data_IF_472143014923
#
_entry.id   IF_472143014923
#
_cell.length_a   1.000
_cell.length_b   1.000
_cell.length_c   1.000
_cell.angle_alpha   90.00
_cell.angle_beta   90.00
_cell.angle_gamma   90.00
#
_symmetry.space_group_name_H-M   'P 1'
#
loop_
_entity.id
_entity.type
_entity.pdbx_description
1 polymer ?
#
# COMPACT_ATOMS: atom_id res chain seq x y z
N UNK A 1 -40.37 -39.44 -60.94
CA UNK A 1 -40.61 -39.47 -59.77
C UNK A 1 -39.37 -39.00 -59.10
N UNK A 2 -39.30 -37.26 -58.61
CA UNK A 2 -38.66 -37.12 -58.25
C UNK A 2 -38.94 -36.51 -56.77
N UNK A 3 -37.78 -37.29 -55.99
CA UNK A 3 -37.72 -36.84 -54.42
C UNK A 3 -37.26 -36.21 -53.67
N UNK A 4 -37.97 -34.82 -53.26
CA UNK A 4 -37.51 -33.53 -53.01
C UNK A 4 -36.90 -34.13 -51.24
N UNK A 5 -35.58 -33.87 -51.24
CA UNK A 5 -34.84 -33.66 -50.19
C UNK A 5 -35.04 -32.34 -48.95
N UNK A 6 -35.79 -32.28 -47.79
CA UNK A 6 -36.39 -31.42 -47.26
C UNK A 6 -34.99 -31.35 -46.08
N UNK A 7 -33.83 -30.78 -45.89
CA UNK A 7 -32.83 -30.48 -45.31
C UNK A 7 -33.22 -29.55 -44.10
N UNK A 8 -33.81 -29.74 -42.82
CA UNK A 8 -33.66 -29.25 -41.92
C UNK A 8 -32.69 -28.52 -41.06
N UNK A 9 -32.07 -27.40 -41.37
CA UNK A 9 -30.92 -27.24 -40.66
C UNK A 9 -31.54 -26.12 -39.57
N UNK A 10 -30.48 -27.03 -38.34
CA UNK A 10 -30.80 -26.90 -36.86
C UNK A 10 -29.83 -25.43 -36.58
N UNK A 11 -29.77 -24.44 -36.71
CA UNK A 11 -29.02 -23.20 -36.02
C UNK A 11 -28.99 -23.42 -34.82
N UNK A 12 -27.54 -24.00 -34.06
CA UNK A 12 -27.70 -23.50 -32.73
C UNK A 12 -27.50 -22.22 -32.56
N UNK A 13 -28.23 -21.42 -31.89
CA UNK A 13 -27.95 -20.15 -31.41
C UNK A 13 -27.44 -20.51 -30.07
N UNK A 14 -26.04 -20.17 -29.93
CA UNK A 14 -25.43 -20.12 -28.41
C UNK A 14 -25.84 -18.69 -28.04
N UNK A 15 -27.13 -18.69 -27.03
CA UNK A 15 -27.27 -17.57 -25.84
C UNK A 15 -25.94 -17.33 -25.39
N UNK A 16 -25.92 -15.55 -25.44
CA UNK A 16 -25.16 -15.33 -24.39
C UNK A 16 -24.92 -16.01 -22.55
N UNK A 17 -24.25 -16.43 -21.79
CA UNK A 17 -24.62 -16.63 -20.48
C UNK A 17 -24.50 -15.28 -19.97
N UNK A 18 -26.06 -14.97 -19.14
CA UNK A 18 -26.17 -13.76 -18.64
C UNK A 18 -24.51 -14.16 -17.53
N UNK A 19 -24.19 -12.80 -17.15
CA UNK A 19 -23.40 -12.57 -16.43
C UNK A 19 -23.97 -13.03 -15.21
N UNK A 20 -23.35 -14.47 -14.33
CA UNK A 20 -23.74 -14.26 -12.70
C UNK A 20 -23.34 -12.97 -12.07
N UNK A 21 -24.67 -12.01 -11.46
CA UNK A 21 -24.20 -11.38 -10.50
C UNK A 21 -23.23 -11.44 -9.75
N UNK A 22 -22.18 -10.65 -9.96
CA UNK A 22 -20.61 -11.05 -8.71
C UNK A 22 -21.06 -10.49 -7.58
N UNK A 23 -20.68 -11.15 -6.87
CA UNK A 23 -20.59 -10.97 -5.39
C UNK A 23 -19.75 -10.85 -4.24
N UNK A 24 -19.27 -9.33 -4.43
CA UNK A 24 -17.75 -9.40 -3.39
C UNK A 24 -17.92 -9.78 -2.14
N UNK A 25 -18.67 -10.14 -1.75
CA UNK A 25 -18.48 -10.97 -0.24
C UNK A 25 -18.10 -12.41 -0.62
N UNK A 26 -18.22 -12.58 -0.89
CA UNK A 26 -17.93 -14.10 -2.00
C UNK A 26 -16.43 -14.18 -2.18
N UNK A 27 -15.82 -13.09 -2.49
CA UNK A 27 -14.48 -12.97 -2.51
C UNK A 27 -14.15 -12.78 -1.05
N UNK A 28 -14.27 -11.71 -0.66
CA UNK A 28 -13.76 -11.64 0.86
C UNK A 28 -14.01 -12.92 1.42
N UNK A 29 -14.96 -13.28 1.65
CA UNK A 29 -14.79 -14.89 2.40
C UNK A 29 -13.66 -15.75 2.21
N UNK A 30 -13.74 -16.07 1.04
CA UNK A 30 -12.26 -16.79 0.52
C UNK A 30 -10.98 -16.34 0.77
N UNK A 31 -10.56 -14.64 0.32
CA UNK A 31 -9.63 -14.23 0.77
C UNK A 31 -9.46 -14.34 1.98
N UNK A 32 -10.18 -13.82 2.80
CA UNK A 32 -10.06 -13.69 4.74
C UNK A 32 -9.75 -15.97 4.36
N UNK A 33 -10.45 -16.63 4.35
CA UNK A 33 -9.94 -17.62 4.95
C UNK A 33 -8.61 -18.11 4.24
N UNK A 34 -8.14 -18.04 3.18
CA UNK A 34 -6.58 -17.76 2.87
C UNK A 34 -5.76 -17.48 3.46
N UNK A 35 -5.95 -15.90 4.03
CA UNK A 35 -5.02 -15.28 5.17
C UNK A 35 -5.44 -15.97 6.54
N UNK A 36 -6.20 -16.71 6.79
CA UNK A 36 -6.72 -17.48 8.25
C UNK A 36 -5.79 -18.75 8.13
N UNK A 37 -5.97 -19.32 7.14
CA UNK A 37 -5.01 -20.58 6.87
C UNK A 37 -3.49 -20.80 6.65
N UNK A 38 -3.05 -19.62 6.16
CA UNK A 38 -1.79 -18.80 6.25
C UNK A 38 -1.02 -18.49 7.99
N UNK A 39 -1.73 -17.40 8.34
CA UNK A 39 -1.72 -17.26 9.78
C UNK A 39 -1.41 -18.95 10.92
N UNK A 40 -1.81 -19.50 10.54
CA UNK A 40 -2.03 -20.98 11.68
C UNK A 40 -1.05 -21.89 11.11
N UNK A 41 -0.45 -21.42 10.09
CA UNK A 41 0.80 -22.60 9.16
C UNK A 41 2.43 -22.16 9.80
N UNK A 42 2.69 -22.86 10.59
CA UNK A 42 3.91 -22.07 11.11
C UNK A 42 5.55 -22.46 10.26
N UNK A 43 5.52 -23.24 9.08
CA UNK A 43 6.35 -23.14 8.34
C UNK A 43 6.19 -24.25 7.12
N UNK A 44 6.67 -23.50 5.74
CA UNK A 44 6.60 -25.05 5.09
C UNK A 44 6.37 -24.68 3.24
N UNK A 45 6.99 -25.45 2.45
CA UNK A 45 6.31 -24.80 1.07
C UNK A 45 4.83 -24.22 0.53
N UNK A 46 3.59 -24.51 1.56
CA UNK A 46 2.34 -24.80 1.36
C UNK A 46 2.11 -22.93 1.67
N UNK A 47 3.03 -22.25 2.37
CA UNK A 47 3.03 -21.08 2.70
C UNK A 47 3.32 -19.99 1.34
N UNK A 48 4.25 -20.57 0.51
CA UNK A 48 4.41 -20.49 -0.70
C UNK A 48 2.88 -20.11 -1.92
N UNK A 49 2.69 -21.72 -1.98
CA UNK A 49 1.18 -21.74 -2.51
C UNK A 49 0.32 -21.43 -1.76
N UNK A 50 -0.04 -20.67 -0.69
CA UNK A 50 -1.47 -19.73 -0.09
C UNK A 50 -0.99 -18.70 -0.45
N UNK A 51 0.45 -17.79 -0.71
CA UNK A 51 0.52 -16.35 -1.30
C UNK A 51 0.15 -16.34 -2.40
N UNK A 52 0.73 -17.67 -3.29
CA UNK A 52 0.32 -17.34 -4.44
C UNK A 52 -1.35 -17.25 -5.35
N UNK A 53 -2.05 -18.25 -4.24
CA UNK A 53 -3.53 -17.79 -4.09
C UNK A 53 -4.12 -16.84 -4.11
N UNK A 54 -3.49 -15.93 -3.00
CA UNK A 54 -4.10 -15.19 -2.51
C UNK A 54 -3.75 -14.64 -3.71
N UNK A 55 -2.64 -13.85 -4.20
CA UNK A 55 -2.03 -12.93 -5.55
C UNK A 55 -3.41 -13.07 -6.51
N UNK A 56 -3.32 -14.83 -7.16
CA UNK A 56 -4.57 -14.96 -8.09
C UNK A 56 -5.76 -14.63 -7.63
N UNK A 57 -6.03 -14.45 -6.45
CA UNK A 57 -7.54 -14.69 -6.00
C UNK A 57 -7.64 -12.99 -5.77
N UNK A 58 -7.04 -12.26 -5.67
CA UNK A 58 -6.94 -11.12 -5.43
C UNK A 58 -6.46 -10.09 -6.85
N UNK A 59 -5.65 -10.52 -7.83
CA UNK A 59 -6.01 -10.35 -9.22
C UNK A 59 -7.32 -10.63 -9.85
N UNK A 60 -7.53 -11.54 -9.69
CA UNK A 60 -8.78 -12.07 -10.40
C UNK A 60 -10.05 -11.04 -10.27
N UNK A 61 -10.14 -10.91 -8.95
CA UNK A 61 -11.26 -10.28 -8.21
C UNK A 61 -11.52 -8.76 -8.54
N UNK A 62 -9.99 -7.91 -7.74
CA UNK A 62 -10.12 -6.50 -7.97
C UNK A 62 -10.06 -5.84 -9.24
N UNK A 63 -9.63 -6.48 -10.66
CA UNK A 63 -10.44 -6.24 -11.67
C UNK A 63 -11.59 -5.73 -12.10
N UNK A 64 -12.31 -6.63 -11.45
CA UNK A 64 -13.97 -6.46 -11.24
C UNK A 64 -14.91 -5.16 -10.39
N UNK A 65 -15.17 -4.18 -11.30
CA UNK A 65 -15.70 -2.81 -10.69
C UNK A 65 -16.58 -2.39 -9.30
N UNK A 66 -17.21 -4.08 -9.36
CA UNK A 66 -18.08 -4.52 -8.18
C UNK A 66 -17.10 -4.18 -6.78
N UNK A 67 -15.86 -4.87 -6.86
CA UNK A 67 -15.05 -4.67 -5.85
C UNK A 67 -14.56 -3.39 -5.41
N UNK A 68 -14.66 -2.73 -5.99
CA UNK A 68 -13.89 -1.02 -5.77
C UNK A 68 -14.88 -0.28 -4.97
N UNK A 69 -16.17 -0.57 -5.12
CA UNK A 69 -16.65 0.02 -3.51
C UNK A 69 -16.97 -0.85 -2.41
N UNK A 70 -16.92 -1.81 -2.36
CA UNK A 70 -16.71 -2.89 -1.51
C UNK A 70 -15.99 -2.96 -0.22
N UNK A 71 -16.54 -2.89 1.29
CA UNK A 71 -15.54 -2.16 1.86
C UNK A 71 -14.88 -3.00 2.70
N UNK A 72 -14.57 -4.37 2.03
CA UNK A 72 -13.65 -5.38 2.50
C UNK A 72 -13.59 -5.51 4.01
N UNK A 73 -14.84 -5.47 4.77
CA UNK A 73 -14.50 -5.23 6.53
C UNK A 73 -14.07 -6.61 6.91
N UNK A 74 -14.05 -7.50 6.51
CA UNK A 74 -13.44 -9.06 6.90
C UNK A 74 -11.89 -8.79 6.96
N UNK A 75 -11.88 -8.24 5.60
CA UNK A 75 -10.44 -8.75 4.92
C UNK A 75 -9.34 -7.32 5.58
N UNK A 76 -10.03 -6.40 6.29
CA UNK A 76 -9.24 -5.48 6.69
C UNK A 76 -8.67 -5.82 7.77
N UNK A 77 -8.98 -7.02 8.43
CA UNK A 77 -8.70 -7.59 9.95
C UNK A 77 -6.93 -8.27 9.32
N UNK A 78 -6.90 -8.09 8.26
CA UNK A 78 -5.52 -9.75 7.73
C UNK A 78 -4.78 -8.82 6.79
N UNK A 79 -5.60 -7.48 5.95
CA UNK A 79 -4.58 -7.08 5.76
C UNK A 79 -4.86 -5.35 5.23
N UNK A 80 -3.70 -4.34 5.11
CA UNK A 80 -3.99 -3.14 4.97
C UNK A 80 -4.58 -2.82 4.01
N UNK A 81 -5.83 -2.46 3.93
CA UNK A 81 -6.68 -1.29 2.59
C UNK A 81 -7.04 0.06 2.67
N UNK A 82 -5.94 0.71 2.20
CA UNK A 82 -6.71 2.17 1.86
C UNK A 82 -6.81 2.97 0.70
N UNK A 83 -8.15 3.50 0.72
CA UNK A 83 -8.77 4.05 -0.34
C UNK A 83 -8.38 5.76 -0.50
N UNK A 84 -8.32 6.15 -1.73
CA UNK A 84 -8.03 7.15 -1.96
C UNK A 84 -9.05 8.30 -1.52
N UNK A 85 -9.31 9.20 -1.09
CA UNK A 85 -9.93 10.48 -0.55
C UNK A 85 -11.17 10.81 -1.94
N UNK A 86 -10.78 10.66 -3.08
CA UNK A 86 -11.40 10.64 -4.22
C UNK A 86 -11.63 9.36 -4.83
N UNK A 87 -11.88 8.53 -4.73
CA UNK A 87 -12.04 7.19 -5.25
C UNK A 87 -11.67 6.97 -6.50
N UNK A 88 -10.09 7.34 -6.53
CA UNK A 88 -8.96 7.16 -7.74
C UNK A 88 -8.46 5.40 -7.66
N UNK A 89 -8.21 4.92 -6.68
CA UNK A 89 -7.70 3.99 -6.63
C UNK A 89 -7.77 3.41 -5.12
N UNK A 90 -7.59 2.15 -4.67
CA UNK A 90 -7.44 1.55 -3.75
C UNK A 90 -5.67 0.97 -3.57
N UNK A 91 -5.26 0.67 -1.88
CA UNK A 91 -4.16 0.12 -2.05
C UNK A 91 -4.17 -1.14 -0.95
N UNK A 92 -3.87 -2.35 -1.18
CA UNK A 92 -3.88 -3.04 -0.57
C UNK A 92 -1.98 -3.72 -0.02
N UNK A 93 -1.76 -3.82 1.25
CA UNK A 93 -0.75 -4.05 1.78
C UNK A 93 -0.84 -5.23 2.71
N UNK A 94 0.08 -6.32 2.67
CA UNK A 94 -0.02 -7.42 3.33
C UNK A 94 1.66 -7.89 3.91
N UNK A 95 1.57 -8.73 5.18
CA UNK A 95 3.03 -8.97 5.37
C UNK A 95 2.88 -10.50 5.83
N UNK A 96 4.22 -11.56 4.99
CA UNK A 96 3.83 -12.41 5.25
C UNK A 96 5.52 -12.86 6.02
N UNK A 97 4.98 -13.45 7.52
CA UNK A 97 6.40 -13.80 8.05
C UNK A 97 7.29 -15.41 7.70
N UNK A 98 7.92 -15.07 7.52
CA UNK A 98 9.05 -16.12 6.80
C UNK A 98 9.66 -16.70 7.60
N UNK A 99 9.99 -15.89 9.08
CA UNK A 99 11.02 -15.99 10.00
C UNK A 99 10.55 -15.65 11.08
N UNK A 100 11.17 -15.14 12.67
CA UNK A 100 11.13 -14.54 13.34
C UNK A 100 11.06 -12.83 13.14
N UNK A 101 11.82 -12.62 12.21
CA UNK A 101 12.87 -11.23 11.81
C UNK A 101 12.83 -11.49 10.76
N UNK A 102 12.03 -12.08 9.67
CA UNK A 102 11.93 -12.03 7.96
C UNK A 102 11.05 -12.15 7.17
N UNK A 103 10.41 -10.78 6.83
CA UNK A 103 9.36 -10.39 6.12
C UNK A 103 9.23 -10.57 4.92
N UNK A 104 8.35 -11.19 4.42
CA UNK A 104 7.83 -10.59 2.96
C UNK A 104 6.58 -9.53 3.17
N UNK A 105 7.23 -8.72 2.15
CA UNK A 105 5.70 -7.59 2.18
C UNK A 105 5.05 -7.55 0.55
N UNK A 106 4.01 -7.47 0.42
CA UNK A 106 3.44 -7.46 -0.61
C UNK A 106 2.41 -6.41 -0.88
N UNK A 107 1.84 -6.23 -2.27
CA UNK A 107 0.80 -5.09 -2.07
C UNK A 107 0.33 -5.43 -3.40
N UNK A 108 -1.10 -4.26 -3.64
CA UNK A 108 -1.57 -4.13 -5.12
C UNK A 108 -2.46 -2.68 -5.23
N UNK A 109 -2.31 -2.68 -6.27
CA UNK A 109 -2.74 -1.06 -6.31
C UNK A 109 -4.27 -1.47 -7.29
N UNK A 110 -5.40 -1.00 -6.93
CA UNK A 110 -6.77 -1.08 -7.84
C UNK A 110 -6.82 0.17 -8.09
N UNK A 111 -6.42 0.34 -9.33
CA UNK A 111 -7.18 1.80 -10.25
C UNK A 111 -8.58 1.60 -10.96
N UNK A 112 -9.69 2.50 -10.66
CA UNK A 112 -10.79 2.81 -10.88
C UNK A 112 -11.20 3.82 -12.02
N UNK A 113 -11.32 3.73 -13.46
CA UNK A 113 -11.85 4.23 -13.87
C UNK A 113 -13.38 4.86 -13.97
N UNK A 114 -13.49 5.94 -13.66
CA UNK A 114 -15.56 6.03 -13.55
C UNK A 114 -15.86 6.17 -14.90
N UNK A 115 -15.00 6.62 -16.00
CA UNK A 115 -15.71 6.84 -16.99
C UNK A 115 -15.63 5.82 -17.73
N UNK A 116 -14.99 4.76 -18.03
CA UNK A 116 -15.07 3.30 -18.70
C UNK A 116 -15.71 2.33 -17.58
N UNK A 117 -16.22 2.67 -16.35
CA UNK A 117 -16.50 1.78 -15.14
C UNK A 117 -16.04 0.36 -14.97
N UNK A 118 -14.13 0.46 -14.90
CA UNK A 118 -13.59 -0.78 -15.24
C UNK A 118 -12.14 -0.39 -14.24
N UNK A 119 -11.65 -1.53 -13.85
CA UNK A 119 -10.28 -1.33 -12.62
C UNK A 119 -8.79 -1.82 -13.68
N UNK A 120 -8.21 -1.66 -13.15
CA UNK A 120 -7.13 -1.71 -13.54
C UNK A 120 -5.89 -2.84 -12.11
N UNK A 121 -5.54 -3.71 -12.25
CA UNK A 121 -4.90 -3.64 -11.09
C UNK A 121 -3.21 -3.86 -11.25
N UNK A 122 -2.31 -3.18 -10.39
CA UNK A 122 -0.98 -2.99 -10.53
C UNK A 122 -0.16 -3.84 -9.06
N UNK A 123 0.41 -5.34 -9.48
CA UNK A 123 1.18 -5.95 -8.59
C UNK A 123 2.11 -5.06 -8.02
N UNK A 124 2.66 -4.85 -6.92
CA UNK A 124 3.52 -4.46 -6.22
C UNK A 124 4.32 -5.76 -5.62
N UNK A 125 5.69 -5.40 -6.22
CA UNK A 125 6.83 -6.37 -5.99
C UNK A 125 7.29 -5.69 -5.20
N UNK A 126 7.78 -6.14 -4.10
CA UNK A 126 9.10 -5.73 -2.97
C UNK A 126 10.35 -5.83 -3.74
N UNK A 127 11.29 -4.66 -3.51
CA UNK A 127 12.00 -4.03 -4.62
C UNK A 127 13.15 -3.36 -3.23
N UNK A 128 13.08 -3.54 -1.89
CA UNK A 128 13.81 -2.54 -1.15
C UNK A 128 15.23 -2.89 -1.29
N UNK A 129 15.39 -4.34 -1.39
CA UNK A 129 16.94 -4.12 -1.45
C UNK A 129 17.60 -3.74 -2.78
N UNK A 130 17.00 -4.18 -3.73
CA UNK A 130 17.73 -3.23 -5.26
C UNK A 130 17.32 -1.92 -5.01
N UNK A 131 16.49 -1.23 -4.58
CA UNK A 131 16.71 0.32 -4.63
C UNK A 131 18.00 1.15 -3.98
N UNK A 132 18.80 1.37 -4.91
CA UNK A 132 20.12 2.08 -4.33
C UNK A 132 20.10 2.89 -3.30
N UNK A 133 19.08 3.97 -3.33
CA UNK A 133 18.80 5.14 -2.82
C UNK A 133 17.62 4.97 -2.76
N UNK A 134 17.11 4.63 -1.38
CA UNK A 134 15.25 4.70 -0.79
C UNK A 134 15.15 5.80 -0.88
N UNK A 135 15.66 6.49 -0.66
CA UNK A 135 15.36 8.31 0.06
C UNK A 135 15.31 9.31 -0.87
N UNK A 136 16.21 8.90 -2.15
CA UNK A 136 15.90 10.02 -3.56
C UNK A 136 15.44 9.39 -4.88
N UNK A 137 14.72 8.49 -4.80
CA UNK A 137 14.46 7.15 -5.84
C UNK A 137 13.09 7.57 -6.16
N UNK A 138 12.39 7.74 -7.38
CA UNK A 138 11.36 7.41 -8.05
C UNK A 138 11.36 5.88 -8.22
N UNK A 139 10.26 5.39 -7.77
CA UNK A 139 9.81 4.05 -8.25
C UNK A 139 8.63 3.38 -8.85
N UNK A 140 8.10 2.24 -9.50
CA UNK A 140 7.08 2.24 -9.94
C UNK A 140 6.55 0.93 -9.55
N UNK A 141 5.50 0.10 -9.62
CA UNK A 141 5.43 -0.79 -8.87
C UNK A 141 6.17 -2.15 -8.71
N UNK A 142 7.29 -2.60 -10.05
CA UNK A 142 8.25 -3.15 -10.40
C UNK A 142 9.19 -3.49 -9.09
N UNK A 143 9.55 -1.75 -8.18
CA UNK A 143 10.81 -1.68 -7.27
C UNK A 143 9.88 -0.92 -6.36
N UNK A 144 8.73 -1.73 -5.62
CA UNK A 144 7.63 -0.93 -4.32
C UNK A 144 8.62 -1.30 -3.14
N UNK A 145 9.20 0.13 -2.37
CA UNK A 145 9.85 -0.15 -1.14
C UNK A 145 9.10 -1.14 0.07
N UNK A 146 8.14 -1.61 -0.16
CA UNK A 146 7.65 -3.21 1.28
C UNK A 146 7.31 -2.47 1.84
N UNK A 147 6.17 -1.60 1.88
CA UNK A 147 5.89 -0.74 3.19
C UNK A 147 4.27 -1.48 3.47
N UNK A 148 3.17 -1.16 4.56
CA UNK A 148 2.59 -1.80 5.05
C UNK A 148 1.60 -0.35 4.92
N UNK A 149 1.24 0.41 4.27
CA UNK A 149 0.93 1.35 4.77
C UNK A 149 -0.78 1.67 5.36
N UNK A 150 -1.00 2.67 6.07
CA UNK A 150 -1.96 2.47 7.16
C UNK A 150 -2.07 3.63 7.05
N UNK A 151 -1.78 5.09 6.61
CA UNK A 151 -2.64 5.97 6.17
C UNK A 151 -2.37 6.56 4.63
N UNK A 152 -3.79 7.46 4.65
CA UNK A 152 -2.95 8.42 3.07
C UNK A 152 -3.94 9.64 3.13
N UNK A 153 -3.13 10.25 2.74
CA UNK A 153 -3.87 11.95 2.49
C UNK A 153 -3.46 12.60 1.22
N UNK A 154 -4.67 13.09 0.68
CA UNK A 154 -4.85 13.53 -0.97
C UNK A 154 -4.31 15.13 -0.73
N UNK A 155 -3.00 15.68 -0.88
CA UNK A 155 -2.69 17.02 -1.80
C UNK A 155 -2.81 17.16 -3.25
N UNK A 156 -2.94 18.51 -3.15
CA UNK A 156 -2.80 19.15 -4.46
C UNK A 156 -1.85 20.18 -4.51
N UNK A 157 -1.37 20.66 -5.47
CA UNK A 157 -0.73 21.81 -6.50
C UNK A 157 -1.04 22.01 -7.88
N UNK A 158 -1.84 23.29 -7.81
CA UNK A 158 -2.38 23.22 -8.87
C UNK A 158 -2.90 22.52 -9.62
N UNK A 159 -2.59 21.72 -10.18
CA UNK A 159 -3.74 20.42 -10.90
C UNK A 159 -3.29 19.48 -10.69
N UNK A 160 -1.41 18.92 -9.86
CA UNK A 160 -1.00 17.65 -10.02
C UNK A 160 -1.73 17.29 -8.87
N UNK A 161 -2.23 16.01 -8.35
CA UNK A 161 -2.56 15.33 -7.18
C UNK A 161 -1.31 14.38 -6.82
N UNK A 162 -0.99 14.79 -5.55
CA UNK A 162 -0.52 13.23 -4.67
C UNK A 162 -1.04 12.72 -3.86
N UNK A 163 -0.69 11.47 -3.36
CA UNK A 163 -1.84 10.80 -2.31
C UNK A 163 0.28 10.25 -1.14
N UNK A 164 0.01 10.82 -0.11
CA UNK A 164 1.08 10.97 0.78
C UNK A 164 1.04 10.03 1.50
N UNK A 165 1.34 8.55 1.46
CA UNK A 165 1.55 7.12 2.22
C UNK A 165 2.50 7.51 3.41
N UNK A 166 1.51 7.17 4.44
CA UNK A 166 2.70 6.61 5.87
C UNK A 166 2.02 5.17 5.94
N UNK A 167 3.49 4.61 6.29
CA UNK A 167 4.12 3.35 6.82
C UNK A 167 4.74 2.60 7.28
N UNK A 168 4.78 1.45 7.55
CA UNK A 168 5.80 0.83 8.78
C UNK A 168 6.42 -0.40 7.39
N UNK A 169 7.57 -0.91 7.56
CA UNK A 169 8.39 -1.47 7.11
C UNK A 169 9.15 -2.46 7.46
N UNK A 170 9.18 -3.48 8.00
CA UNK A 170 9.98 -4.72 8.27
C UNK A 170 11.38 -4.77 7.86
N UNK A 171 12.41 -4.09 8.68
CA UNK A 171 13.89 -4.47 8.43
C UNK A 171 14.71 -5.54 8.35
N UNK A 172 15.40 -5.52 10.45
CA UNK A 172 15.91 -6.90 10.35
C UNK A 172 15.24 -7.19 12.30
N UNK A 173 16.00 -7.69 12.51
CA UNK A 173 16.06 -8.49 13.87
C UNK A 173 16.20 -7.17 14.91
N UNK A 174 16.92 -5.71 14.87
CA UNK A 174 17.55 -5.27 15.51
C UNK A 174 16.78 -3.46 15.36
N UNK A 175 15.83 -2.88 13.72
CA UNK A 175 15.12 -2.42 13.59
C UNK A 175 14.18 -2.34 12.75
N UNK A 176 13.31 -1.52 13.14
CA UNK A 176 11.93 -1.39 11.98
C UNK A 176 12.45 0.09 11.45
N UNK A 177 11.45 0.06 10.43
CA UNK A 177 11.33 1.50 9.80
C UNK A 177 9.77 2.14 9.71
N UNK A 178 10.11 3.30 10.05
CA UNK A 178 8.59 3.67 9.23
C UNK A 178 9.31 4.53 8.10
N UNK A 179 8.25 4.84 7.15
CA UNK A 179 8.36 5.23 5.79
C UNK A 179 7.02 6.45 5.30
N UNK A 180 7.25 7.87 5.09
CA UNK A 180 6.74 8.54 4.39
C UNK A 180 7.12 8.88 2.96
N UNK A 181 5.86 8.48 2.13
CA UNK A 181 6.61 8.42 0.87
C UNK A 181 4.91 9.34 0.11
N UNK A 182 5.09 9.73 -1.61
CA UNK A 182 4.11 10.11 -2.14
C UNK A 182 4.10 9.37 -3.65
N UNK A 183 2.35 8.61 -3.22
CA UNK A 183 2.33 8.29 -4.59
C UNK A 183 1.95 9.16 -5.83
N UNK A 184 1.65 9.38 -6.97
CA UNK A 184 1.14 9.66 -8.14
C UNK A 184 0.95 8.64 -9.30
N UNK A 185 0.18 9.27 -10.23
CA UNK A 185 0.19 8.67 -11.23
C UNK A 185 0.43 8.92 -12.64
N UNK A 186 0.89 8.60 -13.69
CA UNK A 186 1.49 9.00 -14.76
C UNK A 186 0.67 9.37 -15.78
N UNK A 187 0.84 9.14 -17.28
CA UNK A 187 -0.43 9.64 -18.09
C UNK A 187 -1.20 8.63 -18.62
N UNK A 188 -0.52 7.43 -18.32
CA UNK A 188 -1.18 6.01 -18.27
C UNK A 188 -1.94 5.91 -17.04
N UNK A 189 -2.12 5.92 -15.84
CA UNK A 189 -2.36 5.55 -14.42
C UNK A 189 -1.83 4.74 -13.90
N UNK A 190 -0.46 4.49 -14.96
CA UNK A 190 0.78 3.70 -13.48
C UNK A 190 0.78 4.57 -12.10
N UNK A 191 1.04 3.50 -11.33
CA UNK A 191 1.67 4.12 -10.08
C UNK A 191 3.30 4.35 -10.31
N UNK A 192 2.75 5.51 -9.42
CA UNK A 192 4.72 6.49 -9.45
C UNK A 192 4.79 6.67 -7.60
N UNK A 193 5.86 6.48 -7.13
CA UNK A 193 6.05 6.43 -5.85
C UNK A 193 6.86 7.23 -5.40
N UNK A 194 7.79 7.74 -4.42
CA UNK A 194 8.52 9.01 -4.47
C UNK A 194 8.36 10.57 -4.96
N UNK A 195 7.31 10.45 -4.96
CA UNK A 195 7.80 12.06 -5.75
C UNK A 195 8.35 13.01 -4.81
N UNK A 196 9.08 13.64 -5.29
CA UNK A 196 10.11 14.25 -4.16
C UNK A 196 9.39 16.12 -3.72
N UNK A 197 8.81 15.38 -2.61
CA UNK A 197 7.98 16.73 -2.08
C UNK A 197 8.09 17.20 -0.54
N UNK A 198 9.14 16.61 0.01
CA UNK A 198 9.63 16.55 1.17
C UNK A 198 10.52 17.79 1.47
N UNK A 199 10.64 18.79 1.68
CA UNK A 199 11.65 19.43 2.10
C UNK A 199 12.30 19.55 3.68
N UNK A 200 12.98 19.05 3.99
CA UNK A 200 14.04 18.11 5.10
C UNK A 200 15.10 19.10 5.31
N UNK A 201 15.77 19.16 6.39
CA UNK A 201 16.73 20.12 6.83
C UNK A 201 18.57 19.51 5.57
N UNK A 202 18.51 17.74 5.45
CA UNK A 202 18.82 17.65 4.29
C UNK A 202 18.71 17.71 2.89
N UNK A 203 17.58 18.70 2.77
CA UNK A 203 17.00 18.92 1.15
C UNK A 203 16.01 18.75 0.74
N UNK A 204 15.92 18.27 -0.53
CA UNK A 204 14.62 18.31 -1.17
C UNK A 204 14.54 16.54 -1.03
N UNK A 205 13.79 15.33 -0.27
CA UNK A 205 13.61 14.19 -0.25
C UNK A 205 12.52 13.58 -1.24
N UNK A 206 12.51 12.36 -2.20
CA UNK A 206 10.99 11.56 -2.46
C UNK A 206 10.43 10.88 -1.50
N UNK A 207 11.27 10.13 -0.10
CA UNK A 207 10.92 9.69 1.04
C UNK A 207 11.36 10.26 2.16
N UNK A 208 10.91 10.09 3.49
CA UNK A 208 11.57 10.08 4.82
C UNK A 208 11.10 8.92 5.13
N UNK A 209 12.46 8.41 5.81
CA UNK A 209 12.76 6.97 6.50
C UNK A 209 12.95 7.41 7.80
N UNK A 210 12.14 6.45 8.45
CA UNK A 210 12.97 6.59 9.93
C UNK A 210 13.01 4.89 10.46
N UNK A 211 14.38 4.84 10.62
CA UNK A 211 14.74 3.69 11.24
C UNK A 211 15.40 4.34 12.67
N UNK A 212 15.18 2.80 13.62
CA UNK A 212 14.52 2.62 14.83
C UNK A 212 14.68 1.46 15.74
N UNK A 213 14.91 1.68 16.80
CA UNK A 213 15.33 0.36 17.68
C UNK A 213 13.74 -0.62 17.58
N UNK A 214 13.78 -1.72 17.31
CA UNK A 214 12.93 -2.76 17.13
C UNK A 214 11.97 -3.37 18.29
N UNK A 215 12.98 -2.54 19.44
CA UNK A 215 12.10 -2.86 20.96
C UNK A 215 11.18 -1.64 21.14
N UNK A 216 11.24 -0.88 20.58
CA UNK A 216 10.56 0.46 20.35
C UNK A 216 9.58 0.96 19.65
N UNK A 217 8.55 1.33 20.31
CA UNK A 217 7.52 2.32 19.52
C UNK A 217 7.33 3.74 19.10
N UNK A 218 7.36 3.79 17.28
CA UNK A 218 7.26 5.28 16.73
C UNK A 218 5.92 5.94 16.76
N UNK A 219 5.71 6.89 17.19
CA UNK A 219 3.98 7.27 16.47
C UNK A 219 4.62 8.22 14.91
N UNK A 220 3.82 8.12 13.75
CA UNK A 220 3.73 9.04 12.82
C UNK A 220 2.24 8.75 12.57
N UNK A 221 1.75 10.01 12.56
CA UNK A 221 0.19 10.42 12.21
C UNK A 221 -0.31 11.39 11.31
N UNK A 222 -1.20 11.59 10.97
CA UNK A 222 -1.57 12.90 10.40
C UNK A 222 -2.24 13.22 11.42
N UNK A 223 -2.08 14.63 11.98
CA UNK A 223 -2.54 15.61 13.06
C UNK A 223 -3.95 16.87 12.03
N UNK A 224 -5.36 16.53 12.54
CA UNK A 224 -5.92 17.02 12.00
C UNK A 224 -6.33 18.76 12.20
N UNK A 225 -6.08 18.43 13.46
CA UNK A 225 -5.82 20.17 14.41
C UNK A 225 -5.18 20.84 13.61
N UNK A 226 -3.60 20.36 14.06
CA UNK A 226 -2.29 21.38 13.07
C UNK A 226 -2.20 21.42 11.73
N UNK A 227 -2.83 20.26 11.01
CA UNK A 227 -2.72 20.00 9.66
C UNK A 227 -1.76 19.77 9.02
N UNK A 228 -0.79 18.42 9.73
CA UNK A 228 0.79 18.32 9.89
C UNK A 228 0.13 17.20 9.76
N UNK A 229 1.69 16.22 9.10
CA UNK A 229 1.74 14.93 9.71
C UNK A 229 2.88 14.84 10.96
N UNK A 230 2.98 13.95 12.13
CA UNK A 230 3.71 14.52 13.27
C UNK A 230 3.94 13.60 13.56
N UNK A 231 5.26 13.18 13.98
CA UNK A 231 5.95 11.96 14.28
C UNK A 231 6.70 12.24 15.80
N UNK A 232 7.12 11.03 16.73
CA UNK A 232 7.99 11.14 17.86
C UNK A 232 9.38 11.41 17.11
N UNK A 233 9.86 12.78 17.75
CA UNK A 233 11.52 12.97 17.61
C UNK A 233 12.01 11.74 18.13
N UNK A 234 13.38 11.06 17.36
CA UNK A 234 13.78 10.21 17.35
C UNK A 234 15.84 10.59 17.59
N UNK A 235 15.88 9.89 18.87
CA UNK A 235 17.49 10.45 19.15
C UNK A 235 17.87 9.07 19.62
N UNK A 236 19.50 8.93 19.20
CA UNK A 236 20.64 7.95 20.23
C UNK A 236 19.97 8.02 21.89
N UNK A 237 19.91 6.09 22.43
CA UNK A 237 19.72 6.58 23.73
C UNK A 237 21.02 6.76 24.65
N UNK A 238 21.94 7.20 23.50
CA UNK A 238 23.34 7.55 24.26
C UNK A 238 24.25 8.48 23.01
N UNK A 239 24.85 9.40 23.22
CA UNK A 239 25.50 10.27 21.86
C UNK A 239 26.72 9.62 20.83
N UNK A 240 27.13 8.43 21.77
CA UNK A 240 28.16 7.41 21.29
C UNK A 240 27.57 6.74 19.78
N UNK A 241 25.95 6.77 20.49
CA UNK A 241 25.67 5.52 19.28
C UNK A 241 24.60 5.66 18.19
N UNK A 242 24.87 7.06 17.98
CA UNK A 242 24.54 8.07 16.48
C UNK A 242 24.45 7.62 15.38
N UNK A 243 25.57 7.05 15.19
CA UNK A 243 25.83 6.29 14.06
C UNK A 243 24.98 4.88 13.27
N UNK A 244 24.19 4.03 14.26
CA UNK A 244 23.50 2.91 14.73
C UNK A 244 22.04 3.28 14.75
N UNK A 245 21.06 3.49 14.04
CA UNK A 245 19.81 3.70 13.95
C UNK A 245 19.12 2.56 15.13
N UNK A 246 19.50 1.52 15.37
CA UNK A 246 18.69 0.29 16.11
C UNK A 246 19.13 1.17 17.58
N UNK A 247 19.46 1.71 17.83
CA UNK A 247 19.49 2.90 19.07
C UNK A 247 18.96 3.79 19.01
N UNK A 248 18.49 4.26 18.55
CA UNK A 248 17.12 5.50 18.13
C UNK A 248 16.29 5.23 18.71
N UNK A 249 15.25 5.93 19.59
CA UNK A 249 13.87 5.50 20.33
C UNK A 249 13.95 7.00 20.70
N UNK A 250 11.98 7.24 20.37
CA UNK A 250 11.31 8.59 20.74
C UNK A 250 11.86 9.15 22.40
N UNK A 251 12.07 10.55 22.36
CA UNK A 251 12.70 11.45 23.19
C UNK A 251 11.36 11.92 23.64
N UNK A 252 9.95 11.84 23.55
CA UNK A 252 9.02 12.24 23.79
C UNK A 252 8.79 13.85 23.62
N UNK A 253 9.69 14.33 22.57
CA UNK A 253 9.75 15.46 21.42
C UNK A 253 8.88 14.70 20.43
N UNK A 254 8.13 16.11 19.61
CA UNK A 254 7.55 15.68 17.87
C UNK A 254 8.17 16.51 17.43
N UNK A 255 8.41 16.18 15.98
CA UNK A 255 8.74 16.74 14.81
C UNK A 255 7.21 17.03 13.88
N UNK A 256 7.80 17.14 12.45
CA UNK A 256 6.52 17.09 11.73
C UNK A 256 6.35 17.84 10.45
N UNK A 257 5.86 17.87 9.72
CA UNK A 257 5.73 18.02 8.37
C UNK A 257 4.49 18.72 7.65
N UNK A 258 4.69 19.91 7.63
CA UNK A 258 3.62 21.53 7.35
C UNK A 258 3.35 21.01 5.98
N UNK A 259 2.40 20.80 5.07
CA UNK A 259 1.75 21.05 3.89
C UNK A 259 2.03 22.23 3.31
N UNK A 260 2.49 22.79 2.26
CA UNK A 260 2.50 24.06 1.81
C UNK A 260 2.88 24.24 0.28
N UNK A 261 2.67 25.26 -0.29
CA UNK A 261 2.74 25.44 -1.68
C UNK A 261 3.32 24.04 -2.55
N UNK A 262 2.57 23.10 -1.99
CA UNK A 262 2.94 21.59 -2.97
C UNK A 262 4.60 20.79 -2.64
N UNK A 263 4.82 21.16 -1.08
CA UNK A 263 5.79 20.30 -0.22
C UNK A 263 5.03 20.36 1.00
N UNK A 264 6.11 19.67 1.72
CA UNK A 264 5.70 18.99 2.68
C UNK A 264 7.27 19.69 3.47
N UNK A 265 6.94 20.67 4.12
CA UNK A 265 8.08 21.39 4.97
C UNK A 265 8.05 20.44 6.61
N UNK A 266 9.51 20.20 6.38
CA UNK A 266 9.60 20.37 7.98
C UNK A 266 9.41 20.87 9.00
N UNK A 267 9.32 21.00 10.17
CA UNK A 267 9.01 21.17 11.57
C UNK A 267 9.42 21.16 12.94
N UNK A 268 10.77 21.25 13.51
CA UNK A 268 10.83 20.77 15.13
C UNK A 268 9.95 20.94 16.09
N UNK A 269 10.22 21.09 17.46
CA UNK A 269 9.29 20.96 18.31
C UNK A 269 7.74 21.70 18.28
N UNK A 270 7.21 20.55 18.15
CA UNK A 270 5.94 20.79 17.81
C UNK A 270 5.08 20.88 19.27
N UNK A 271 4.23 21.48 19.33
CA UNK A 271 3.58 21.74 20.90
C UNK A 271 1.84 20.87 20.46
N UNK A 272 2.43 19.65 20.52
CA UNK A 272 0.93 18.43 20.27
C UNK A 272 0.26 18.43 21.51
N UNK A 273 0.26 19.18 22.59
CA UNK A 273 -1.10 19.55 23.99
C UNK A 273 -2.03 19.51 22.74
N UNK A 274 -2.92 18.76 23.30
CA UNK A 274 -4.72 19.07 23.20
C UNK A 274 -5.36 20.47 23.40
N UNK A 275 -5.59 21.32 22.95
CA UNK A 275 -5.71 22.64 23.52
C UNK A 275 -7.43 22.47 23.24
#
# INVERSE_FOLDING_TARGET
>A
MYRLLIIVGFTLTIQPLLSQDYIPSIAEDSLYRLFEQYQVMQTGPQRGELNIAIFTYMQENLVLPETFEYRFDSLRKRAGILESGDGLFRIFTWNIPISAWEHELHGLIQVYDKESNTCAVHILHNGIEEIPDLIHSVTGPGMWPGVLYYDVLRKKKGKQVYYTLMGFSFHDRWSDKKIIEALHFDENMNPLFGKPVFNTPEGIQHRVVFEYSGDVAMNLRYNPDLKMIVYDHLEPIEPELAAHPRFYAPDFSYDGYKFRKGMWEFRSDLDVRNR
#
